data_IF_146087844749
#
_entry.id   IF_146087844749
#
_cell.length_a   1.000
_cell.length_b   1.000
_cell.length_c   1.000
_cell.angle_alpha   90.00
_cell.angle_beta   90.00
_cell.angle_gamma   90.00
#
_symmetry.space_group_name_H-M   'P 1'
#
loop_
_entity.id
_entity.type
_entity.pdbx_description
1 polymer ?
#
# COMPACT_ATOMS: atom_id res chain seq x y z
N UNK A 1 -36.68 -38.70 -7.53
CA UNK A 1 -35.48 -37.64 -7.42
C UNK A 1 -34.37 -37.65 -8.55
N UNK A 2 -34.29 -36.84 -9.08
CA UNK A 2 -33.22 -37.03 -10.31
C UNK A 2 -31.82 -36.53 -9.84
N UNK A 3 -30.84 -36.87 -10.55
CA UNK A 3 -29.79 -36.35 -11.06
C UNK A 3 -28.66 -36.95 -11.66
N UNK A 4 -28.33 -37.98 -12.90
CA UNK A 4 -27.31 -37.59 -13.69
C UNK A 4 -25.97 -37.19 -13.39
N UNK A 5 -24.56 -37.65 -13.10
CA UNK A 5 -24.02 -38.39 -13.97
C UNK A 5 -23.01 -36.70 -14.54
N UNK A 6 -21.98 -36.50 -14.84
CA UNK A 6 -20.79 -36.65 -15.97
C UNK A 6 -19.63 -36.51 -15.41
N UNK A 7 -18.78 -37.68 -16.52
CA UNK A 7 -17.89 -38.15 -16.51
C UNK A 7 -17.03 -36.72 -17.06
N UNK A 8 -15.53 -36.75 -17.22
CA UNK A 8 -14.48 -36.93 -18.18
C UNK A 8 -13.69 -35.33 -18.25
N UNK A 9 -12.47 -35.54 -18.63
CA UNK A 9 -11.81 -35.09 -19.86
C UNK A 9 -10.50 -33.88 -19.41
N UNK A 10 -9.20 -34.16 -19.09
CA UNK A 10 -8.06 -33.74 -18.92
C UNK A 10 -7.94 -33.40 -20.36
N UNK A 11 -7.83 -32.05 -20.80
CA UNK A 11 -7.39 -31.55 -21.64
C UNK A 11 -6.24 -31.11 -22.13
N UNK A 12 -5.44 -31.55 -22.27
CA UNK A 12 -3.38 -30.71 -23.46
C UNK A 12 -3.67 -30.32 -25.02
N UNK A 13 -3.54 -28.64 -24.95
CA UNK A 13 -2.37 -28.72 -25.84
C UNK A 13 -2.07 -27.40 -26.02
N UNK A 14 -0.78 -27.11 -26.15
CA UNK A 14 -0.06 -26.18 -27.61
C UNK A 14 -0.44 -24.44 -27.11
N UNK A 15 0.54 -23.96 -27.32
CA UNK A 15 1.38 -22.88 -27.65
C UNK A 15 2.67 -22.73 -27.82
N UNK A 16 3.00 -23.05 -28.86
CA UNK A 16 4.36 -22.49 -29.97
C UNK A 16 4.73 -21.26 -29.66
N UNK A 17 5.65 -21.22 -29.93
CA UNK A 17 6.43 -19.87 -30.10
C UNK A 17 6.62 -19.73 -31.30
N UNK A 18 6.87 -18.20 -31.79
CA UNK A 18 8.45 -18.48 -32.86
C UNK A 18 9.12 -16.99 -32.49
N UNK A 19 10.17 -17.26 -33.23
CA UNK A 19 11.80 -16.87 -32.90
C UNK A 19 11.85 -14.93 -33.23
N UNK A 20 12.35 -13.88 -32.65
CA UNK A 20 13.84 -13.70 -33.15
C UNK A 20 13.44 -12.97 -34.50
N UNK A 21 13.43 -11.31 -34.38
CA UNK A 21 14.07 -11.00 -35.52
C UNK A 21 14.53 -9.23 -35.36
N UNK A 22 16.23 -9.51 -35.25
CA UNK A 22 16.81 -8.08 -34.51
C UNK A 22 16.65 -6.74 -35.75
N UNK A 23 17.16 -5.71 -35.14
CA UNK A 23 18.56 -4.70 -36.08
C UNK A 23 17.94 -3.70 -35.99
N UNK A 24 18.40 -2.43 -35.22
CA UNK A 24 19.04 -1.19 -35.62
C UNK A 24 18.24 0.40 -35.82
N UNK A 25 18.40 1.41 -35.83
CA UNK A 25 20.10 2.16 -35.36
C UNK A 25 19.20 3.52 -35.21
N UNK A 26 19.69 4.46 -34.34
CA UNK A 26 20.63 5.90 -35.00
C UNK A 26 20.64 6.72 -33.45
N UNK A 27 21.78 7.45 -33.55
CA UNK A 27 22.69 8.42 -33.06
C UNK A 27 21.97 9.93 -33.07
N UNK A 28 22.12 10.80 -32.19
CA UNK A 28 22.33 12.09 -32.34
C UNK A 28 20.97 12.85 -31.40
N UNK A 29 20.93 13.86 -30.64
CA UNK A 29 22.53 14.86 -29.96
C UNK A 29 21.43 15.82 -28.88
N UNK A 30 22.16 16.27 -27.83
CA UNK A 30 22.29 17.47 -26.96
C UNK A 30 20.98 18.83 -27.32
N UNK A 31 20.72 19.04 -26.29
CA UNK A 31 21.31 19.14 -24.60
C UNK A 31 20.18 19.98 -23.96
N UNK A 32 20.72 20.35 -22.34
CA UNK A 32 19.98 21.31 -21.88
C UNK A 32 19.36 21.60 -20.28
N UNK A 33 20.46 21.07 -19.74
CA UNK A 33 20.29 22.30 -17.84
C UNK A 33 19.01 21.04 -16.98
N UNK A 34 19.80 20.93 -15.94
CA UNK A 34 19.33 20.56 -14.35
C UNK A 34 18.89 21.11 -13.96
N UNK A 35 18.46 21.13 -12.37
CA UNK A 35 18.40 20.01 -11.41
C UNK A 35 16.96 19.77 -11.12
N UNK A 36 16.58 18.21 -11.03
CA UNK A 36 15.58 18.02 -9.70
C UNK A 36 15.64 16.78 -9.79
N UNK A 37 16.12 16.57 -8.64
CA UNK A 37 16.67 15.16 -7.61
C UNK A 37 15.05 15.06 -7.31
N UNK A 38 14.36 14.39 -7.85
CA UNK A 38 13.48 13.49 -8.12
C UNK A 38 14.26 12.14 -7.73
N UNK A 39 14.05 11.74 -6.69
CA UNK A 39 13.71 10.48 -6.23
C UNK A 39 12.74 9.19 -6.66
N UNK A 40 12.25 9.37 -7.88
CA UNK A 40 11.99 8.38 -8.77
C UNK A 40 13.00 7.14 -8.55
N UNK A 41 12.74 6.05 -7.72
CA UNK A 41 13.12 4.48 -8.07
C UNK A 41 11.92 3.33 -7.74
N UNK A 42 10.71 3.83 -8.30
CA UNK A 42 10.37 2.29 -8.78
C UNK A 42 11.32 1.85 -9.42
N UNK A 43 11.71 1.06 -8.77
CA UNK A 43 12.56 -0.51 -8.58
C UNK A 43 11.70 -1.49 -8.37
N UNK A 44 10.89 -1.99 -8.87
CA UNK A 44 9.88 -3.68 -8.80
C UNK A 44 11.20 -4.15 -8.58
N UNK A 45 11.44 -4.37 -7.05
CA UNK A 45 12.14 -5.43 -6.34
C UNK A 45 11.25 -6.40 -6.34
N UNK A 46 11.35 -7.85 -7.09
CA UNK A 46 10.98 -8.77 -6.62
C UNK A 46 11.79 -9.41 -6.67
N UNK A 47 11.85 -9.95 -5.39
CA UNK A 47 13.45 -10.75 -4.70
C UNK A 47 13.45 -12.26 -4.69
N UNK A 48 12.42 -12.85 -5.56
CA UNK A 48 11.97 -14.07 -5.97
C UNK A 48 13.11 -14.77 -6.31
N UNK A 49 14.17 -14.49 -6.65
CA UNK A 49 15.18 -15.01 -7.54
C UNK A 49 16.06 -15.25 -6.44
N UNK A 50 16.12 -16.63 -5.54
CA UNK A 50 16.90 -17.13 -4.99
C UNK A 50 18.12 -17.73 -6.24
N UNK A 51 19.45 -17.44 -6.02
CA UNK A 51 20.37 -18.45 -6.73
C UNK A 51 20.28 -19.00 -8.54
N UNK A 52 20.47 -17.65 -9.59
CA UNK A 52 20.43 -18.26 -10.27
C UNK A 52 21.74 -18.39 -11.31
N UNK A 53 22.70 -18.31 -10.08
CA UNK A 53 24.16 -18.64 -10.28
C UNK A 53 24.82 -19.33 -9.65
N UNK A 54 25.22 -20.59 -9.31
CA UNK A 54 25.47 -21.36 -10.82
C UNK A 54 25.30 -23.02 -10.63
N UNK A 55 23.96 -23.56 -11.21
CA UNK A 55 24.38 -24.75 -11.25
C UNK A 55 25.22 -25.37 -11.85
N UNK A 56 26.33 -26.02 -11.10
CA UNK A 56 27.54 -26.84 -11.67
C UNK A 56 26.68 -27.97 -11.04
N UNK A 57 25.46 -28.28 -11.44
CA UNK A 57 25.21 -29.90 -11.84
C UNK A 57 26.27 -30.65 -12.47
N UNK A 58 27.22 -31.44 -11.77
CA UNK A 58 27.43 -32.25 -11.88
C UNK A 58 28.42 -33.30 -13.39
N UNK A 59 28.62 -32.24 -13.96
CA UNK A 59 30.22 -32.43 -15.36
C UNK A 59 31.05 -31.57 -15.33
N UNK A 60 32.55 -32.45 -14.42
CA UNK A 60 33.67 -31.68 -14.81
C UNK A 60 34.05 -33.02 -14.72
N UNK A 61 34.93 -33.27 -15.86
CA UNK A 61 35.76 -34.03 -16.05
C UNK A 61 37.00 -34.30 -14.96
N UNK A 62 37.56 -35.30 -14.22
CA UNK A 62 39.17 -35.51 -13.80
C UNK A 62 40.00 -34.26 -14.10
N UNK A 63 40.28 -33.50 -13.39
CA UNK A 63 41.18 -32.32 -12.62
C UNK A 63 40.98 -31.68 -11.51
N UNK A 64 42.07 -31.86 -10.82
CA UNK A 64 42.21 -31.02 -9.59
C UNK A 64 42.26 -29.10 -9.46
N UNK A 65 42.75 -29.02 -10.57
CA UNK A 65 42.44 -27.42 -10.85
C UNK A 65 41.06 -27.39 -11.35
N UNK A 66 40.54 -28.19 -12.22
CA UNK A 66 38.89 -27.40 -11.95
C UNK A 66 37.70 -27.49 -10.95
N UNK A 67 38.21 -27.86 -10.01
CA UNK A 67 37.60 -27.88 -8.40
C UNK A 67 38.15 -27.26 -7.80
N UNK A 68 39.36 -26.44 -8.19
CA UNK A 68 39.67 -25.17 -7.07
C UNK A 68 39.66 -24.13 -7.91
N UNK A 69 38.99 -24.33 -9.01
CA UNK A 69 39.05 -22.63 -9.89
C UNK A 69 37.11 -22.36 -9.44
N UNK A 70 36.33 -23.47 -9.16
CA UNK A 70 35.01 -23.47 -9.33
C UNK A 70 34.99 -22.53 -7.48
N UNK A 71 36.13 -23.00 -6.52
CA UNK A 71 35.79 -22.39 -5.11
C UNK A 71 36.41 -21.09 -4.84
N UNK A 72 37.31 -20.55 -5.56
CA UNK A 72 37.97 -19.39 -6.08
C UNK A 72 36.96 -18.18 -6.27
N UNK A 73 35.93 -18.48 -7.63
CA UNK A 73 34.85 -18.25 -8.22
C UNK A 73 33.70 -18.03 -7.56
N UNK A 74 33.31 -18.91 -6.52
CA UNK A 74 32.59 -19.20 -5.22
C UNK A 74 32.62 -17.95 -4.42
N UNK A 75 34.23 -17.97 -3.85
CA UNK A 75 34.56 -16.86 -2.87
C UNK A 75 34.35 -15.47 -3.40
N UNK A 76 34.57 -15.05 -5.18
CA UNK A 76 34.78 -14.11 -5.49
C UNK A 76 32.89 -13.25 -5.65
N UNK A 77 32.48 -14.40 -6.17
CA UNK A 77 30.86 -13.95 -5.96
C UNK A 77 29.98 -13.96 -4.86
N UNK A 78 30.80 -14.41 -3.99
CA UNK A 78 30.56 -13.99 -2.21
C UNK A 78 30.83 -12.43 -1.58
N UNK A 79 31.83 -12.02 -2.14
CA UNK A 79 32.74 -11.13 -1.89
C UNK A 79 32.27 -9.97 -2.65
N UNK A 80 31.82 -10.11 -3.93
CA UNK A 80 30.95 -9.34 -4.98
C UNK A 80 29.84 -8.98 -4.21
N UNK A 81 28.47 -9.51 -4.05
CA UNK A 81 27.53 -9.44 -2.93
C UNK A 81 27.66 -8.60 -2.04
N UNK A 82 28.81 -8.65 -1.18
CA UNK A 82 29.07 -8.28 -0.14
C UNK A 82 29.34 -6.44 -0.90
N UNK A 83 30.45 -6.75 -1.49
CA UNK A 83 30.95 -5.09 -1.95
C UNK A 83 29.76 -4.53 -2.56
N UNK A 84 28.32 -4.80 -3.47
CA UNK A 84 27.64 -4.60 -3.96
C UNK A 84 26.57 -4.10 -2.49
N UNK A 85 25.92 -4.81 -1.69
CA UNK A 85 25.44 -4.50 -0.62
C UNK A 85 25.64 -3.57 0.65
N UNK A 86 27.02 -3.35 0.89
CA UNK A 86 27.47 -2.40 0.93
C UNK A 86 28.04 -1.09 0.83
N UNK A 87 28.07 -1.04 -0.69
CA UNK A 87 27.73 0.04 -1.76
C UNK A 87 26.66 0.70 -1.49
N UNK A 88 25.64 0.00 -1.55
CA UNK A 88 24.09 0.74 -1.52
C UNK A 88 23.67 1.16 -0.08
N UNK A 89 24.57 0.82 0.83
CA UNK A 89 24.40 1.15 2.43
C UNK A 89 25.31 2.18 2.87
N UNK A 90 26.36 2.80 2.00
CA UNK A 90 27.75 3.43 1.72
C UNK A 90 28.30 2.97 3.23
N UNK A 91 29.00 1.63 3.61
CA UNK A 91 29.69 1.31 4.56
C UNK A 91 31.08 1.21 4.21
N UNK A 92 32.19 1.60 5.42
CA UNK A 92 33.41 1.19 4.81
C UNK A 92 33.91 -0.57 5.51
N UNK A 93 34.35 -1.22 4.49
CA UNK A 93 34.62 -2.80 4.73
C UNK A 93 34.89 -3.10 6.09
N UNK A 94 36.17 -2.58 7.16
CA UNK A 94 37.08 -3.14 7.76
C UNK A 94 36.76 -3.07 9.24
N UNK A 95 35.01 -2.26 9.81
CA UNK A 95 35.29 -2.58 10.95
C UNK A 95 33.57 -3.01 11.70
N UNK A 96 33.57 -4.35 12.21
CA UNK A 96 32.26 -4.39 12.63
C UNK A 96 31.63 -3.57 13.89
N UNK A 97 32.63 -3.37 14.72
CA UNK A 97 31.93 -2.08 15.82
C UNK A 97 31.64 -0.70 14.98
N UNK A 98 32.30 -0.82 13.99
CA UNK A 98 31.48 0.43 13.15
C UNK A 98 30.51 0.25 12.65
N UNK A 99 30.52 -0.88 12.06
CA UNK A 99 29.00 -1.43 11.19
C UNK A 99 27.46 -1.46 12.08
N UNK A 100 27.82 -1.92 13.08
CA UNK A 100 26.50 -2.17 13.67
C UNK A 100 26.31 -0.67 14.67
N UNK A 101 27.25 0.34 14.63
CA UNK A 101 26.95 1.86 15.27
C UNK A 101 26.70 2.52 14.09
N UNK A 102 26.80 2.73 12.94
CA UNK A 102 26.30 2.99 11.44
C UNK A 102 25.16 2.78 11.15
N UNK A 103 24.67 1.44 10.91
CA UNK A 103 23.16 0.95 10.71
C UNK A 103 21.99 1.14 11.62
N UNK A 104 22.95 1.43 13.60
CA UNK A 104 21.87 1.82 14.22
C UNK A 104 22.05 3.21 14.13
N UNK A 105 22.85 4.35 14.18
CA UNK A 105 23.23 5.48 13.28
C UNK A 105 22.08 5.65 12.25
N UNK A 106 21.78 4.95 10.80
CA UNK A 106 21.18 5.26 9.81
C UNK A 106 19.63 5.10 10.42
N UNK A 107 19.44 3.79 11.06
CA UNK A 107 18.84 3.59 11.35
C UNK A 107 17.95 4.81 12.45
N UNK A 108 18.14 4.99 13.35
CA UNK A 108 17.89 6.18 13.89
C UNK A 108 17.60 7.67 13.23
N UNK A 109 18.25 8.02 12.18
CA UNK A 109 18.31 8.97 11.44
C UNK A 109 17.07 8.89 10.52
N UNK A 110 17.05 7.74 10.10
CA UNK A 110 15.41 7.54 8.94
C UNK A 110 14.30 7.55 9.76
N UNK A 111 14.45 6.91 11.16
CA UNK A 111 13.15 7.30 11.86
C UNK A 111 12.72 8.27 12.59
N UNK A 112 14.00 9.37 13.10
CA UNK A 112 13.71 10.74 13.41
C UNK A 112 12.91 11.70 11.88
N UNK A 113 13.72 11.44 10.83
CA UNK A 113 13.33 11.95 9.38
C UNK A 113 11.76 11.54 8.98
N UNK A 114 11.53 10.19 9.45
CA UNK A 114 9.99 10.01 8.94
C UNK A 114 9.05 10.47 10.34
N UNK A 115 8.85 10.50 11.58
CA UNK A 115 8.81 10.99 12.59
C UNK A 115 8.79 12.34 12.46
N UNK A 116 9.20 12.95 12.01
CA UNK A 116 9.56 14.79 11.38
C UNK A 116 8.61 14.66 10.31
N UNK A 117 8.47 14.04 9.51
CA UNK A 117 7.81 13.94 7.96
C UNK A 117 6.13 13.19 8.75
N UNK A 118 5.73 12.84 9.93
CA UNK A 118 4.25 12.86 10.09
C UNK A 118 3.88 13.28 10.76
N UNK A 119 4.77 14.38 11.77
CA UNK A 119 4.77 15.46 12.76
C UNK A 119 4.01 16.56 12.25
N UNK A 120 4.79 17.19 10.56
CA UNK A 120 4.69 18.26 10.07
C UNK A 120 3.15 17.83 9.14
N UNK A 121 2.85 16.52 8.28
CA UNK A 121 1.80 15.93 7.74
C UNK A 121 0.60 16.50 9.28
N UNK A 122 0.92 15.96 10.14
CA UNK A 122 -0.18 16.22 10.95
C UNK A 122 -0.50 17.65 11.57
N UNK A 123 0.66 18.66 11.44
CA UNK A 123 0.40 19.98 11.65
C UNK A 123 0.07 20.52 10.49
N UNK A 124 0.13 20.29 9.29
CA UNK A 124 -0.55 20.59 8.21
C UNK A 124 -2.26 20.42 7.98
N UNK A 125 -2.67 18.74 8.93
CA UNK A 125 -4.26 18.50 9.00
C UNK A 125 -4.54 19.56 9.84
N UNK A 126 -3.61 19.60 11.10
CA UNK A 126 -4.08 20.56 12.33
C UNK A 126 -4.56 22.10 11.91
N UNK A 127 -4.05 22.58 10.38
CA UNK A 127 -3.99 24.32 10.21
C UNK A 127 -5.38 24.01 9.36
N UNK A 128 -5.54 23.14 8.11
CA UNK A 128 -6.48 22.64 7.51
C UNK A 128 -8.04 22.43 8.71
N UNK A 129 -8.10 21.63 9.51
CA UNK A 129 -8.81 21.48 10.23
C UNK A 129 -9.50 22.31 11.46
N UNK A 130 -8.71 23.44 11.70
CA UNK A 130 -9.20 24.37 12.15
C UNK A 130 -9.88 25.77 11.15
N UNK A 131 -9.50 26.07 9.63
CA UNK A 131 -9.78 26.65 8.69
C UNK A 131 -11.09 25.81 8.35
N UNK A 132 -11.59 24.75 8.60
CA UNK A 132 -12.61 24.15 8.38
C UNK A 132 -13.87 24.73 9.09
N UNK A 133 -13.26 25.59 10.26
CA UNK A 133 -14.70 25.84 11.26
C UNK A 133 -15.53 24.75 11.41
N UNK A 134 -15.29 23.38 12.16
CA UNK A 134 -16.28 22.22 12.42
C UNK A 134 -17.16 22.05 13.33
N UNK A 135 -17.77 23.25 13.72
CA UNK A 135 -19.11 24.06 14.12
C UNK A 135 -20.48 23.00 13.94
N UNK A 136 -20.51 21.65 13.84
CA UNK A 136 -22.01 21.05 13.93
C UNK A 136 -22.81 21.31 12.85
N UNK A 137 -22.86 22.46 11.80
CA UNK A 137 -23.86 22.47 10.95
C UNK A 137 -23.73 21.55 9.69
N UNK A 138 -22.70 20.76 9.39
CA UNK A 138 -22.91 19.46 8.34
C UNK A 138 -23.93 18.40 9.20
N UNK A 139 -23.95 17.93 9.89
CA UNK A 139 -24.44 16.82 10.54
C UNK A 139 -26.11 17.50 10.62
N UNK A 140 -26.21 18.69 11.36
CA UNK A 140 -27.98 19.10 11.20
C UNK A 140 -28.54 19.77 9.80
N UNK A 141 -27.44 19.73 8.82
CA UNK A 141 -28.18 19.83 7.70
C UNK A 141 -28.23 18.73 7.12
N UNK A 142 -27.67 17.73 7.38
CA UNK A 142 -28.05 16.57 6.69
C UNK A 142 -29.07 15.77 7.35
N UNK A 143 -28.64 15.73 8.50
CA UNK A 143 -30.43 15.28 9.27
C UNK A 143 -31.43 16.01 8.31
N UNK A 144 -31.45 17.24 8.05
CA UNK A 144 -32.76 18.02 7.91
C UNK A 144 -32.79 17.61 6.42
N UNK A 145 -32.29 17.24 5.63
CA UNK A 145 -31.82 16.60 4.25
C UNK A 145 -32.54 15.26 4.09
N UNK A 146 -32.47 14.43 5.17
CA UNK A 146 -32.86 13.38 4.94
C UNK A 146 -34.09 12.97 5.50
N UNK A 147 -34.16 13.99 6.82
CA UNK A 147 -35.98 13.70 7.44
C UNK A 147 -36.69 14.35 6.24
N UNK A 148 -36.15 15.94 5.65
CA UNK A 148 -37.49 16.24 4.48
C UNK A 148 -37.43 15.16 2.98
N UNK A 149 -36.35 14.69 2.45
CA UNK A 149 -36.29 13.24 1.63
C UNK A 149 -37.41 12.35 1.93
N UNK A 150 -37.39 11.86 3.29
CA UNK A 150 -37.97 11.20 4.03
C UNK A 150 -39.67 11.38 3.93
N UNK A 151 -39.63 12.77 4.08
CA UNK A 151 -41.13 13.55 4.03
C UNK A 151 -41.75 13.61 2.47
N UNK A 152 -40.61 13.49 1.85
CA UNK A 152 -41.35 13.91 0.26
C UNK A 152 -41.16 12.12 -0.17
N UNK A 153 -40.62 11.39 0.13
CA UNK A 153 -41.12 9.96 -0.31
C UNK A 153 -42.28 9.29 0.25
N UNK A 154 -42.78 9.67 1.60
CA UNK A 154 -43.88 9.27 2.42
C UNK A 154 -45.25 9.96 1.56
N UNK A 155 -45.62 11.46 0.99
CA UNK A 155 -46.39 12.06 0.35
C UNK A 155 -46.04 11.78 -1.10
N UNK A 156 -45.04 11.26 -1.79
CA UNK A 156 -44.77 10.95 -2.81
C UNK A 156 -45.33 9.39 -3.11
N UNK A 157 -45.01 8.28 -2.42
CA UNK A 157 -45.78 7.18 -2.30
C UNK A 157 -47.61 7.30 -2.42
N UNK A 158 -48.11 8.37 -0.91
CA UNK A 158 -49.61 8.45 -0.97
C UNK A 158 -49.52 9.04 -2.56
N UNK A 159 -49.31 10.24 -3.13
CA UNK A 159 -49.50 10.45 -4.54
C UNK A 159 -49.52 9.16 -5.88
N UNK A 160 -48.54 8.51 -5.57
CA UNK A 160 -48.21 6.86 -6.58
C UNK A 160 -49.68 6.19 -6.03
N UNK A 161 -50.18 6.03 -4.90
CA UNK A 161 -51.00 5.02 -4.59
C UNK A 161 -52.56 5.57 -5.32
N UNK A 162 -52.96 7.29 -4.55
CA UNK A 162 -53.99 7.62 -4.48
C UNK A 162 -53.91 7.82 -6.69
N UNK A 163 -52.82 8.01 -7.42
CA UNK A 163 -52.94 8.00 -8.96
C UNK A 163 -53.07 6.44 -9.01
N UNK A 164 -52.85 5.39 -9.11
CA UNK A 164 -53.14 4.23 -9.18
C UNK A 164 -54.65 3.72 -8.55
N UNK A 165 -55.33 4.39 -7.88
CA UNK A 165 -56.61 3.92 -7.40
C UNK A 165 -57.50 5.15 -8.19
N UNK A 166 -57.32 6.07 -8.11
CA UNK A 166 -58.48 6.88 -9.00
C UNK A 166 -57.84 7.45 -10.52
N UNK A 167 -57.00 7.84 -10.82
CA UNK A 167 -56.60 8.96 -11.55
C UNK A 167 -56.21 7.49 -12.97
N UNK A 168 -55.77 6.95 -12.92
CA UNK A 168 -55.13 6.13 -13.72
C UNK A 168 -56.63 5.72 -14.33
N UNK A 169 -57.42 5.35 -13.98
CA UNK A 169 -58.84 4.77 -14.96
C UNK A 169 -59.40 6.24 -15.42
N UNK A 170 -59.18 7.15 -15.47
CA UNK A 170 -59.68 8.59 -15.81
C UNK A 170 -58.96 9.06 -17.07
N UNK A 171 -57.65 8.44 -17.05
CA UNK A 171 -56.97 8.55 -18.25
C UNK A 171 -56.95 7.63 -19.03
N UNK A 172 -56.35 7.76 -20.69
CA UNK A 172 -56.02 6.58 -21.38
C UNK A 172 -55.64 5.97 -21.29
N UNK A 173 -55.56 4.60 -21.44
CA UNK A 173 -54.37 3.50 -21.22
C UNK A 173 -52.75 3.70 -20.96
N UNK A 174 -52.10 4.49 -22.10
CA UNK A 174 -50.88 4.63 -22.78
C UNK A 174 -50.62 5.77 -21.97
N UNK A 175 -51.28 6.82 -21.59
CA UNK A 175 -50.98 8.08 -20.87
C UNK A 175 -50.65 7.55 -19.18
N UNK A 176 -51.65 6.79 -18.89
CA UNK A 176 -51.99 6.31 -17.21
C UNK A 176 -50.93 5.42 -16.92
N UNK A 177 -49.59 4.70 -17.84
CA UNK A 177 -49.04 4.21 -17.93
C UNK A 177 -47.89 4.81 -17.70
N UNK A 178 -47.75 5.81 -18.63
CA UNK A 178 -46.27 6.57 -18.38
C UNK A 178 -46.43 7.51 -17.17
N UNK A 179 -47.58 8.00 -16.82
CA UNK A 179 -47.40 8.92 -14.91
C UNK A 179 -47.27 8.15 -14.68
N UNK A 180 -47.49 6.85 -14.85
CA UNK A 180 -47.08 5.96 -13.13
C UNK A 180 -45.91 5.62 -13.71
N UNK A 181 -45.26 5.46 -14.19
CA UNK A 181 -43.76 5.09 -15.10
C UNK A 181 -43.04 6.67 -14.18
N UNK A 182 -43.56 7.29 -14.72
CA UNK A 182 -42.76 8.86 -14.26
C UNK A 182 -42.76 9.30 -13.04
N UNK A 183 -44.10 8.62 -11.95
CA UNK A 183 -44.07 8.44 -10.82
C UNK A 183 -42.86 7.66 -10.02
N UNK A 184 -43.20 6.49 -10.64
CA UNK A 184 -42.12 5.38 -9.45
C UNK A 184 -40.97 5.88 -10.01
N UNK A 185 -40.32 6.51 -11.54
CA UNK A 185 -38.72 6.80 -11.48
C UNK A 185 -38.76 7.90 -10.65
N UNK A 186 -39.55 8.78 -10.05
CA UNK A 186 -39.06 9.83 -9.39
C UNK A 186 -39.31 9.37 -8.17
N UNK A 187 -39.87 8.58 -7.19
CA UNK A 187 -39.68 7.40 -6.25
C UNK A 187 -38.36 7.22 -6.06
N UNK A 188 -37.82 6.15 -7.10
CA UNK A 188 -36.64 5.44 -7.25
C UNK A 188 -35.37 6.94 -6.61
N UNK A 189 -35.44 7.70 -7.40
CA UNK A 189 -34.38 9.45 -7.74
C UNK A 189 -34.70 9.50 -5.69
N UNK A 190 -35.77 9.27 -5.65
CA UNK A 190 -35.86 9.77 -3.85
C UNK A 190 -35.50 9.29 -2.89
N UNK A 191 -35.43 7.73 -3.36
CA UNK A 191 -34.67 7.05 -2.52
C UNK A 191 -33.06 6.73 -2.47
N UNK A 192 -32.93 6.78 -3.78
CA UNK A 192 -31.02 7.06 -4.26
C UNK A 192 -30.75 8.19 -3.35
N UNK A 193 -31.28 9.10 -3.54
CA UNK A 193 -31.00 10.73 -2.83
C UNK A 193 -30.64 10.72 -1.23
N UNK A 194 -31.82 9.78 -0.67
CA UNK A 194 -32.06 9.16 0.80
C UNK A 194 -31.04 8.93 1.11
N UNK A 195 -30.56 7.61 0.34
CA UNK A 195 -29.49 6.03 0.54
C UNK A 195 -28.42 7.13 0.70
N UNK A 196 -28.20 8.14 -0.14
CA UNK A 196 -26.28 8.97 -0.21
C UNK A 196 -26.54 9.76 0.86
N UNK A 197 -27.61 10.33 1.44
CA UNK A 197 -27.49 11.13 2.50
C UNK A 197 -27.28 10.20 3.83
N UNK A 198 -27.91 8.94 3.84
CA UNK A 198 -27.48 7.98 4.80
C UNK A 198 -25.91 7.65 5.14
N UNK A 199 -25.43 7.67 3.91
CA UNK A 199 -23.65 7.47 3.58
C UNK A 199 -23.62 8.72 4.09
N UNK A 200 -23.20 9.38 3.56
CA UNK A 200 -22.65 10.63 3.88
C UNK A 200 -22.85 10.99 5.40
N UNK A 201 -23.72 10.65 5.80
CA UNK A 201 -24.03 10.70 7.72
C UNK A 201 -23.29 9.64 8.31
N UNK A 202 -23.26 8.42 7.99
CA UNK A 202 -22.20 7.46 8.39
C UNK A 202 -21.02 8.17 8.74
N UNK A 203 -20.16 8.46 7.02
CA UNK A 203 -19.27 8.62 6.95
C UNK A 203 -18.51 10.30 8.29
N UNK A 204 -19.28 11.02 7.96
CA UNK A 204 -19.54 12.40 8.77
C UNK A 204 -19.36 11.93 10.81
N UNK A 205 -20.08 10.41 10.91
CA UNK A 205 -19.99 10.29 12.29
C UNK A 205 -18.92 9.30 12.47
N UNK A 206 -17.87 9.23 11.68
CA UNK A 206 -16.59 8.32 11.67
C UNK A 206 -15.60 9.25 11.66
N UNK A 207 -15.88 10.68 11.33
CA UNK A 207 -15.07 11.76 10.82
C UNK A 207 -14.98 12.44 11.91
N UNK A 208 -16.04 12.50 12.76
CA UNK A 208 -15.83 13.36 13.93
C UNK A 208 -14.66 13.20 15.20
N UNK A 209 -14.57 11.96 15.77
CA UNK A 209 -13.69 11.94 16.49
C UNK A 209 -12.45 12.55 16.22
N UNK A 210 -11.97 12.14 14.92
CA UNK A 210 -10.78 12.60 14.45
C UNK A 210 -10.55 14.28 14.08
N UNK A 211 -11.38 14.91 13.27
CA UNK A 211 -11.81 15.89 13.71
C UNK A 211 -11.78 16.77 14.79
N UNK A 212 -12.52 15.76 15.72
CA UNK A 212 -12.62 16.41 17.02
C UNK A 212 -11.03 16.03 17.73
N UNK A 213 -10.31 15.20 17.26
CA UNK A 213 -9.12 15.46 17.99
C UNK A 213 -7.79 16.30 17.40
N UNK A 214 -7.99 16.93 16.21
CA UNK A 214 -7.49 17.56 15.08
C UNK A 214 -7.77 18.99 15.97
N UNK A 215 -9.30 19.34 16.19
CA UNK A 215 -9.56 20.91 17.24
C UNK A 215 -8.89 20.99 18.39
N UNK A 216 -8.44 19.91 19.15
CA UNK A 216 -8.03 19.83 20.26
C UNK A 216 -6.36 21.01 20.76
N UNK A 217 -6.44 21.56 21.73
CA UNK A 217 -5.42 22.77 22.22
C UNK A 217 -4.17 21.96 21.81
N UNK A 218 -3.73 23.15 21.17
CA UNK A 218 -1.89 23.16 20.95
C UNK A 218 -1.76 21.95 21.67
N UNK A 219 -1.64 22.23 22.85
CA UNK A 219 -0.83 21.74 24.00
C UNK A 219 -1.03 20.17 23.95
N UNK A 220 -2.50 19.84 24.14
CA UNK A 220 -2.75 18.50 23.94
C UNK A 220 -2.34 17.60 22.54
N UNK A 221 -2.42 18.24 21.27
CA UNK A 221 -1.61 18.09 20.18
C UNK A 221 -0.42 17.45 20.28
N UNK A 222 0.38 18.60 20.99
CA UNK A 222 1.94 18.62 20.86
C UNK A 222 2.04 17.38 22.09
N UNK A 223 1.46 16.87 22.99
CA UNK A 223 1.38 15.91 24.19
C UNK A 223 1.03 14.88 23.33
N UNK A 224 0.24 14.53 22.33
CA UNK A 224 -0.03 13.03 21.82
C UNK A 224 1.27 13.24 20.45
N UNK A 225 1.40 14.28 19.90
CA UNK A 225 2.97 14.36 19.08
C UNK A 225 3.69 13.26 19.18
N UNK A 226 4.27 14.08 20.82
CA UNK A 226 5.65 13.52 21.37
C UNK A 226 5.52 12.13 22.10
N UNK A 227 4.02 11.64 22.11
CA UNK A 227 3.34 10.09 22.91
C UNK A 227 3.96 9.26 21.69
N UNK A 228 4.25 10.07 20.05
CA UNK A 228 4.04 8.69 18.92
C UNK A 228 5.62 7.71 19.52
N UNK A 229 4.93 6.70 18.69
CA UNK A 229 5.95 5.79 19.09
C UNK A 229 7.56 6.09 18.35
N UNK A 230 8.48 6.37 18.55
CA UNK A 230 9.49 5.95 18.14
C UNK A 230 9.84 4.54 17.53
N UNK A 231 10.82 4.40 16.77
CA UNK A 231 11.44 3.48 16.26
C UNK A 231 12.69 2.51 17.31
N UNK A 232 12.70 1.52 17.82
CA UNK A 232 13.24 0.78 18.68
C UNK A 232 14.08 -0.12 18.09
N UNK A 233 14.83 -0.57 17.86
CA UNK A 233 15.96 -1.91 17.13
C UNK A 233 15.48 -2.67 18.63
N UNK A 234 15.54 -3.50 18.64
CA UNK A 234 15.34 -4.88 19.72
C UNK A 234 16.86 -6.03 19.48
N UNK A 235 17.37 -5.38 19.08
CA UNK A 235 19.21 -5.56 19.50
C UNK A 235 19.31 -6.72 17.87
N UNK A 236 18.29 -6.75 16.99
CA UNK A 236 18.07 -7.40 15.82
C UNK A 236 19.30 -7.11 14.90
N UNK A 237 19.52 -5.37 14.83
CA UNK A 237 20.62 -4.91 13.70
C UNK A 237 21.81 -5.61 14.46
N UNK A 238 22.02 -5.30 16.22
CA UNK A 238 23.62 -5.70 16.25
C UNK A 238 24.13 -7.07 15.80
N UNK A 239 22.75 -8.10 16.65
CA UNK A 239 22.76 -9.47 15.90
C UNK A 239 23.02 -9.68 14.76
N UNK A 240 22.33 -9.12 14.00
CA UNK A 240 22.44 -9.27 12.00
C UNK A 240 24.55 -8.93 11.53
N UNK A 241 24.24 -7.54 12.41
CA UNK A 241 26.11 -7.03 12.46
C UNK A 241 26.70 -8.22 12.98
N UNK A 242 26.84 -8.54 14.07
CA UNK A 242 27.60 -10.00 14.75
C UNK A 242 27.89 -11.10 13.60
N UNK A 243 26.61 -11.38 13.05
CA UNK A 243 26.27 -12.54 12.27
C UNK A 243 27.43 -12.58 11.10
N UNK A 244 27.29 -11.05 10.17
CA UNK A 244 28.12 -10.55 9.30
C UNK A 244 29.66 -10.91 9.37
N UNK A 245 29.82 -10.35 10.47
CA UNK A 245 31.33 -10.35 10.88
C UNK A 245 31.70 -11.76 11.25
N UNK A 246 31.22 -12.51 11.95
CA UNK A 246 31.53 -13.65 11.93
C UNK A 246 31.54 -14.88 10.53
N UNK A 247 30.36 -14.58 9.29
CA UNK A 247 30.87 -15.18 8.10
C UNK A 247 31.95 -14.14 7.56
N UNK A 248 32.05 -13.07 7.73
CA UNK A 248 33.13 -12.47 6.63
C UNK A 248 34.76 -13.28 7.40
N UNK A 249 34.77 -13.83 8.60
CA UNK A 249 35.71 -14.16 9.37
C UNK A 249 36.33 -15.78 8.85
N UNK A 250 34.73 -16.20 8.95
CA UNK A 250 35.11 -18.06 8.60
C UNK A 250 35.31 -18.22 7.16
N UNK A 251 34.80 -17.07 6.14
CA UNK A 251 34.90 -16.78 4.78
C UNK A 251 36.86 -16.52 4.48
N UNK A 252 36.95 -16.07 5.39
CA UNK A 252 38.42 -15.59 5.40
C UNK A 252 39.60 -17.01 5.66
N UNK A 253 39.13 -17.62 6.84
CA UNK A 253 39.49 -19.18 7.20
C UNK A 253 39.72 -19.80 5.92
N UNK A 254 38.49 -20.34 5.23
CA UNK A 254 37.97 -20.92 4.61
C UNK A 254 38.72 -21.13 3.35
N UNK A 255 39.06 -19.51 2.98
CA UNK A 255 40.08 -18.74 1.90
C UNK A 255 41.10 -19.24 1.66
N UNK A 256 41.85 -19.08 3.35
CA UNK A 256 43.36 -19.34 3.58
C UNK A 256 43.43 -20.95 3.78
N UNK A 257 42.53 -21.98 4.07
CA UNK A 257 42.37 -23.81 3.79
C UNK A 257 42.69 -23.34 2.42
N UNK A 258 42.12 -23.03 1.65
CA UNK A 258 41.49 -23.32 0.24
C UNK A 258 43.28 -22.77 -0.54
N UNK A 259 43.93 -21.91 0.30
CA UNK A 259 45.28 -21.81 -0.15
C UNK A 259 46.37 -22.52 0.35
N UNK A 260 45.97 -23.05 1.57
CA UNK A 260 47.05 -23.36 2.43
C UNK A 260 47.16 -25.32 2.35
N UNK A 261 45.82 -25.35 2.81
CA UNK A 261 45.04 -27.28 2.64
C UNK A 261 45.00 -27.70 1.36
N UNK A 262 44.93 -27.33 0.16
CA UNK A 262 44.34 -27.65 -1.04
C UNK A 262 46.03 -28.14 -1.34
N UNK A 263 46.92 -26.99 -1.48
CA UNK A 263 48.12 -27.13 -2.09
C UNK A 263 48.95 -28.52 -1.47
N UNK A 264 48.87 -28.73 -0.18
CA UNK A 264 49.39 -29.93 0.53
C UNK A 264 48.93 -31.04 0.62
N UNK A 265 47.62 -31.10 0.40
CA UNK A 265 46.66 -32.18 0.43
C UNK A 265 46.25 -32.90 -1.04
N UNK A 266 46.13 -31.92 -2.34
CA UNK A 266 46.22 -32.60 -3.54
C UNK A 266 47.92 -33.29 -3.68
N UNK A 267 48.43 -32.85 -3.45
CA UNK A 267 50.12 -33.40 -3.56
C UNK A 267 50.07 -34.32 -2.90
N UNK A 268 49.05 -35.46 -1.71
CA UNK A 268 49.30 -36.29 -1.07
C UNK A 268 47.83 -37.39 -0.87
N UNK A 269 46.41 -36.66 -1.00
CA UNK A 269 45.36 -37.59 -0.75
C UNK A 269 44.29 -36.80 -1.23
N UNK A 270 43.34 -36.57 -1.93
CA UNK A 270 42.77 -35.94 -2.30
C UNK A 270 41.80 -35.43 -1.09
N UNK A 271 41.58 -34.36 -0.77
CA UNK A 271 40.40 -33.95 -0.06
C UNK A 271 39.65 -33.50 -0.22
N UNK A 272 38.19 -33.65 -0.09
CA UNK A 272 37.00 -33.04 -0.48
C UNK A 272 36.26 -32.26 -0.36
N UNK A 273 36.61 -31.81 -1.97
CA UNK A 273 36.19 -29.87 -2.67
C UNK A 273 34.15 -29.87 -2.08
N UNK A 274 33.91 -30.89 -1.93
CA UNK A 274 32.54 -30.81 -1.94
C UNK A 274 32.06 -30.51 -0.41
N UNK A 275 33.17 -30.76 0.39
CA UNK A 275 32.91 -30.05 2.42
C UNK A 275 33.87 -28.65 2.30
N UNK A 276 34.02 -27.87 1.16
CA UNK A 276 34.47 -27.01 1.35
C UNK A 276 33.50 -26.19 0.64
N UNK A 277 32.73 -26.68 -0.56
CA UNK A 277 31.58 -25.63 -0.77
C UNK A 277 30.69 -26.15 -0.28
N UNK A 278 30.46 -26.97 0.21
CA UNK A 278 29.65 -27.03 1.42
C UNK A 278 29.37 -25.93 2.30
N UNK A 279 30.84 -25.55 3.57
CA UNK A 279 31.18 -25.16 4.33
C UNK A 279 30.91 -23.43 3.53
N UNK A 280 30.94 -23.07 2.68
CA UNK A 280 30.67 -22.04 1.54
C UNK A 280 28.98 -21.35 1.41
N UNK A 281 28.53 -22.21 0.94
CA UNK A 281 27.11 -22.67 0.61
C UNK A 281 26.52 -22.20 2.20
N UNK A 282 26.86 -23.02 3.33
CA UNK A 282 26.16 -22.28 4.64
C UNK A 282 26.57 -21.12 4.87
N UNK A 283 28.01 -20.16 4.95
CA UNK A 283 27.83 -19.24 4.93
C UNK A 283 27.18 -18.20 4.30
N UNK A 284 27.01 -18.78 2.78
CA UNK A 284 26.44 -17.46 1.92
C UNK A 284 24.61 -17.28 2.34
N UNK A 285 24.32 -18.88 2.70
CA UNK A 285 22.61 -18.48 3.66
C UNK A 285 22.69 -17.38 4.72
N UNK A 286 23.52 -17.76 5.56
CA UNK A 286 23.45 -17.42 6.97
C UNK A 286 23.68 -15.50 6.88
N UNK A 287 24.41 -15.69 5.86
CA UNK A 287 24.73 -14.39 4.96
C UNK A 287 23.66 -13.34 4.43
N UNK A 288 23.19 -14.29 3.82
CA UNK A 288 21.77 -13.36 3.00
C UNK A 288 20.14 -13.62 4.09
N UNK A 289 20.17 -14.29 5.19
CA UNK A 289 19.67 -13.88 5.93
C UNK A 289 19.39 -12.68 6.79
N UNK A 290 20.85 -12.42 7.12
CA UNK A 290 21.31 -11.82 8.11
C UNK A 290 21.05 -9.93 6.99
N UNK A 291 21.54 -10.08 5.98
CA UNK A 291 20.81 -8.76 5.47
C UNK A 291 18.83 -8.70 5.37
N UNK A 292 18.31 -9.25 5.20
CA UNK A 292 16.84 -9.71 5.19
C UNK A 292 16.82 -8.98 6.50
N UNK A 293 17.18 -9.29 7.42
CA UNK A 293 16.52 -8.98 8.89
C UNK A 293 17.47 -6.99 8.67
N UNK A 294 18.46 -6.62 8.26
CA UNK A 294 19.06 -5.54 8.03
C UNK A 294 18.37 -4.54 7.15
N UNK A 295 17.29 -5.19 6.10
CA UNK A 295 16.57 -4.49 5.21
C UNK A 295 15.46 -4.37 5.94
N UNK A 296 15.07 -5.32 6.29
CA UNK A 296 13.23 -5.43 6.85
C UNK A 296 13.54 -4.01 8.30
N UNK A 297 14.93 -4.18 9.03
CA UNK A 297 14.40 -2.96 10.08
C UNK A 297 14.82 -1.94 9.43
N UNK A 298 15.71 -1.29 8.66
CA UNK A 298 15.88 -0.20 7.61
C UNK A 298 14.67 0.39 7.32
N UNK A 299 13.55 -0.97 6.62
CA UNK A 299 12.06 -0.77 6.16
C UNK A 299 11.33 -0.09 7.54
N UNK A 300 11.21 -0.90 8.50
CA UNK A 300 10.58 -0.83 9.83
C UNK A 300 11.03 1.26 10.48
N UNK A 301 12.25 1.18 10.01
CA UNK A 301 12.75 2.75 10.37
C UNK A 301 11.85 3.57 9.51
N UNK A 302 11.55 3.01 7.68
CA UNK A 302 11.37 4.30 7.22
C UNK A 302 9.99 4.44 7.43
N UNK A 303 9.08 3.48 7.68
CA UNK A 303 7.88 3.81 7.88
C UNK A 303 7.00 4.60 8.84
N UNK A 304 7.58 4.61 9.72
CA UNK A 304 6.95 5.84 10.98
C UNK A 304 5.97 4.98 11.70
N UNK A 305 5.56 5.45 12.44
CA UNK A 305 4.45 5.31 13.30
C UNK A 305 3.07 4.87 12.48
N UNK A 306 2.14 4.23 12.80
CA UNK A 306 0.69 3.91 12.28
C UNK A 306 0.32 3.90 12.63
N UNK A 307 0.42 4.11 14.37
CA UNK A 307 -1.55 4.91 15.33
C UNK A 307 -0.46 5.99 15.65
N UNK A 308 -1.77 7.20 16.37
CA UNK A 308 -1.69 7.99 17.29
C UNK A 308 -2.54 7.09 18.61
N UNK A 309 -1.93 7.16 19.20
CA UNK A 309 -2.54 6.59 20.89
C UNK A 309 -2.76 7.51 22.05
N UNK A 310 -3.93 8.16 21.59
CA UNK A 310 -4.97 9.36 22.71
C UNK A 310 -5.84 8.93 24.34
N UNK A 311 -6.26 9.31 24.89
CA UNK A 311 -7.38 9.02 25.73
C UNK A 311 -8.67 9.16 25.36
N UNK A 312 -8.68 9.24 23.71
CA UNK A 312 -9.65 9.56 23.18
C UNK A 312 -9.95 8.27 22.36
N UNK A 313 -8.79 7.37 21.94
CA UNK A 313 -8.94 6.42 21.61
C UNK A 313 -7.34 6.47 20.66
N UNK A 314 -7.60 5.18 19.70
CA UNK A 314 -6.32 4.61 18.96
C UNK A 314 -6.74 5.30 17.22
N UNK A 315 -6.13 6.19 16.88
CA UNK A 315 -6.29 6.52 15.06
C UNK A 315 -5.09 6.27 14.27
N UNK A 316 -5.08 5.65 13.05
CA UNK A 316 -4.57 5.52 11.74
C UNK A 316 -4.23 7.21 12.04
N UNK A 317 -2.65 7.38 11.62
CA UNK A 317 -2.35 8.26 11.56
C UNK A 317 -2.79 9.02 9.84
N UNK A 318 -2.64 7.89 9.34
CA UNK A 318 -3.39 8.08 8.13
C UNK A 318 -4.84 8.54 7.76
N UNK A 319 -5.92 8.22 8.36
CA UNK A 319 -6.74 8.42 8.94
C UNK A 319 -7.30 9.53 8.95
N UNK A 320 -6.13 9.99 9.71
CA UNK A 320 -5.97 11.73 10.63
C UNK A 320 -5.55 12.19 9.78
N UNK A 321 -4.59 12.07 8.55
CA UNK A 321 -4.09 13.14 7.90
C UNK A 321 -5.13 13.36 7.06
N UNK A 322 -5.97 12.36 6.25
CA UNK A 322 -7.32 12.50 5.18
C UNK A 322 -8.44 13.03 5.52
N UNK A 323 -8.42 12.86 7.28
CA UNK A 323 -9.81 13.64 7.73
C UNK A 323 -9.98 15.09 7.05
N UNK A 324 -9.35 15.80 6.98
CA UNK A 324 -9.49 17.13 6.81
C UNK A 324 -10.39 17.53 5.19
N UNK A 325 -9.68 16.72 4.50
CA UNK A 325 -9.75 16.47 3.22
C UNK A 325 -11.23 15.76 2.59
N UNK A 326 -11.40 14.85 3.38
CA UNK A 326 -12.80 13.99 3.30
C UNK A 326 -13.81 14.62 3.65
N UNK A 327 -13.49 15.19 4.92
CA UNK A 327 -14.91 16.45 5.53
C UNK A 327 -15.09 17.47 4.42
N UNK A 328 -13.90 17.90 3.70
CA UNK A 328 -14.36 18.99 2.49
C UNK A 328 -15.07 18.82 1.18
N UNK A 329 -14.89 17.12 1.34
CA UNK A 329 -15.32 16.39 0.03
C UNK A 329 -17.14 15.81 0.46
N UNK A 330 -17.33 15.66 2.09
CA UNK A 330 -18.45 15.50 2.04
C UNK A 330 -19.20 16.82 2.12
N UNK A 331 -18.80 18.20 2.75
CA UNK A 331 -19.46 19.37 2.56
C UNK A 331 -19.76 19.77 1.42
N UNK A 332 -19.18 19.42 -0.48
CA UNK A 332 -19.08 19.48 -1.32
C UNK A 332 -20.38 18.55 -1.55
N UNK A 333 -20.49 16.89 -1.36
CA UNK A 333 -21.12 16.09 -1.12
C UNK A 333 -22.83 16.58 -1.02
N UNK A 334 -22.97 17.28 0.14
CA UNK A 334 -24.01 17.57 0.96
C UNK A 334 -24.90 18.84 0.44
N UNK A 335 -24.00 19.82 0.05
CA UNK A 335 -24.55 21.00 -0.98
C UNK A 335 -24.55 20.05 -2.27
N UNK A 336 -24.18 19.46 -2.97
CA UNK A 336 -25.30 18.62 -4.33
C UNK A 336 -25.95 17.99 -3.67
N UNK A 337 -26.37 17.34 -2.80
CA UNK A 337 -27.27 16.81 -2.26
C UNK A 337 -28.84 17.64 -1.91
N UNK A 338 -28.32 18.34 -1.27
CA UNK A 338 -29.44 19.92 -0.81
C UNK A 338 -29.60 20.07 -2.20
N UNK A 339 -29.15 20.52 -3.52
CA UNK A 339 -29.79 21.09 -4.57
C UNK A 339 -30.48 19.99 -5.54
N UNK A 340 -30.20 18.83 -5.34
CA UNK A 340 -31.23 17.18 -5.64
C UNK A 340 -32.13 17.45 -5.06
N UNK A 341 -32.63 17.11 -3.89
CA UNK A 341 -33.71 17.68 -3.11
C UNK A 341 -34.29 18.81 -3.43
N UNK A 342 -33.97 19.62 -3.35
CA UNK A 342 -34.97 20.67 -4.03
C UNK A 342 -35.05 20.81 -5.28
N UNK A 343 -34.29 19.97 -6.24
CA UNK A 343 -34.84 20.07 -7.64
C UNK A 343 -36.06 18.56 -7.46
N UNK A 344 -35.69 17.46 -6.84
CA UNK A 344 -36.82 16.28 -6.46
C UNK A 344 -38.48 17.05 -6.11
N UNK A 345 -37.62 17.96 -4.92
CA UNK A 345 -39.19 18.85 -4.43
C UNK A 345 -40.69 19.34 -6.08
N UNK A 346 -38.87 20.67 -6.74
CA UNK A 346 -39.77 20.85 -7.62
C UNK A 346 -40.36 20.08 -8.68
N UNK A 347 -39.49 18.74 -8.93
CA UNK A 347 -40.35 17.53 -9.94
C UNK A 347 -41.78 16.85 -9.47
N UNK A 348 -41.66 17.06 -8.23
CA UNK A 348 -42.70 16.13 -7.62
C UNK A 348 -43.76 17.41 -7.34
N UNK A 349 -43.46 18.60 -6.94
CA UNK A 349 -44.84 19.19 -7.65
C UNK A 349 -45.46 19.97 -8.74
N UNK A 350 -44.18 19.88 -10.03
CA UNK A 350 -44.81 20.25 -11.73
C UNK A 350 -45.44 18.74 -11.87
N UNK A 351 -44.85 17.39 -11.27
CA UNK A 351 -45.87 16.21 -11.64
C UNK A 351 -46.99 16.00 -11.08
N UNK A 352 -47.88 16.60 -10.24
CA UNK A 352 -49.32 16.86 -9.54
C UNK A 352 -49.46 17.84 -10.12
N UNK A 353 -49.08 18.87 -10.46
CA UNK A 353 -49.65 19.51 -11.52
C UNK A 353 -50.33 18.95 -12.65
N UNK A 354 -49.16 18.76 -13.32
CA UNK A 354 -49.44 17.93 -14.96
C UNK A 354 -49.91 16.99 -15.01
N UNK A 355 -50.46 16.10 -13.75
CA UNK A 355 -51.67 14.91 -13.65
C UNK A 355 -52.34 15.75 -13.94
N UNK A 356 -52.93 16.57 -12.73
CA UNK A 356 -54.32 17.45 -13.08
C UNK A 356 -54.94 18.20 -14.09
N UNK A 357 -53.97 18.62 -14.35
CA UNK A 357 -53.99 19.33 -15.80
C UNK A 357 -54.69 18.28 -16.95
N UNK A 358 -53.69 17.31 -16.99
CA UNK A 358 -54.50 16.31 -17.71
C UNK A 358 -55.86 15.19 -17.72
N UNK A 359 -56.36 15.59 -16.49
CA UNK A 359 -57.72 15.42 -16.11
C UNK A 359 -58.51 16.50 -16.19
N UNK A 360 -58.34 17.62 -16.25
CA UNK A 360 -59.23 18.46 -17.06
C UNK A 360 -59.58 18.61 -18.72
#
# INVERSE_FOLDING_TARGET
>A
MDSSSYKNNTITHVSQTPAVNAVSSSKKTLAGVSPGENCDADTDVNPRKPLTAILVSGMVPSGVDTDYQAVLDLYSAIEEQRIEFWGKLHLPKTDQKRWARELLRLTARLSATSLSNVRGQLQAAVAKAYDLDPEFALLGQLDTIIQSLSDNHYVHAELINLFRQVFRGLLPMEEGDLWHAKLELLRDDIDRCRAEGERARSELLQLQPLLHFLNLSQVELEKAFRSLPGYRSNGRLTRASKTLASVAYECKILQRRAATGLREKLLKKGTDCASLCDDMWIQSDIQSRAFEIIQAEVEAARRGPDDIRTPLGVFSISDVIRAPSTYQSLQDTIDLLHKRQIDLLIKRKRASIDIVDALM
#
